data_IF_258596327192
#
_entry.id   IF_258596327192
#
_cell.length_a   1.000
_cell.length_b   1.000
_cell.length_c   1.000
_cell.angle_alpha   90.00
_cell.angle_beta   90.00
_cell.angle_gamma   90.00
#
_symmetry.space_group_name_H-M   'P 1'
#
loop_
_entity.id
_entity.type
_entity.pdbx_description
1 polymer ?
#
# COMPACT_ATOMS: atom_id res chain seq x y z
N UNK A 1 43.09 1.96 69.58
CA UNK A 1 42.18 0.95 68.86
C UNK A 1 42.52 1.36 67.31
N UNK A 2 43.08 0.68 66.89
CA UNK A 2 43.52 0.52 64.96
C UNK A 2 42.26 -0.09 64.41
N UNK A 3 41.59 0.75 63.97
CA UNK A 3 40.41 0.35 62.83
C UNK A 3 41.15 0.07 61.45
N UNK A 4 41.09 -1.46 61.15
CA UNK A 4 41.82 -2.11 59.99
C UNK A 4 40.87 -2.28 58.62
N UNK A 5 41.03 -1.55 58.01
CA UNK A 5 40.18 -1.21 56.78
C UNK A 5 40.34 -2.73 55.88
N UNK A 6 39.45 -3.27 55.92
CA UNK A 6 39.26 -4.39 54.79
C UNK A 6 39.15 -3.94 53.60
N UNK A 7 40.01 -4.71 52.49
CA UNK A 7 40.52 -4.94 51.41
C UNK A 7 38.97 -4.94 50.31
N UNK A 8 39.08 -3.77 49.85
CA UNK A 8 38.01 -3.51 48.52
C UNK A 8 38.56 -4.60 47.15
N UNK A 9 37.72 -6.06 47.36
CA UNK A 9 37.81 -6.86 46.04
C UNK A 9 36.99 -5.97 44.67
N UNK A 10 37.94 -5.40 43.61
CA UNK A 10 37.69 -5.28 42.73
C UNK A 10 37.36 -6.38 42.05
N UNK A 11 36.29 -6.98 42.36
CA UNK A 11 35.49 -8.19 41.12
C UNK A 11 35.77 -7.33 39.39
N UNK A 12 36.83 -7.21 38.85
CA UNK A 12 36.19 -6.82 37.32
C UNK A 12 35.17 -8.34 36.69
N UNK A 13 33.97 -7.59 36.73
CA UNK A 13 32.92 -8.40 36.07
C UNK A 13 33.72 -8.73 34.60
N UNK A 14 34.22 -9.63 33.89
CA UNK A 14 34.55 -9.06 32.01
C UNK A 14 33.17 -9.75 31.84
N UNK A 15 32.06 -8.72 30.96
CA UNK A 15 30.91 -8.40 30.74
C UNK A 15 31.66 -9.48 29.15
N UNK A 16 31.13 -10.48 28.93
CA UNK A 16 31.23 -11.45 28.19
C UNK A 16 30.18 -11.01 26.76
N UNK A 17 31.05 -10.41 26.03
CA UNK A 17 30.19 -9.72 24.31
C UNK A 17 30.03 -10.99 23.94
N UNK A 18 28.51 -10.96 23.57
CA UNK A 18 28.17 -11.32 22.48
C UNK A 18 27.81 -11.17 21.14
N UNK A 19 28.31 -9.69 21.13
CA UNK A 19 27.81 -8.90 20.13
C UNK A 19 28.58 -9.59 18.42
N UNK A 20 29.44 -10.15 18.27
CA UNK A 20 29.98 -11.10 17.51
C UNK A 20 28.93 -12.31 17.18
N UNK A 21 28.48 -12.73 18.04
CA UNK A 21 27.94 -13.90 17.27
C UNK A 21 26.24 -13.54 16.63
N UNK A 22 26.23 -12.04 17.58
CA UNK A 22 24.65 -11.56 17.02
C UNK A 22 24.90 -11.01 15.24
N UNK A 23 26.23 -10.38 15.11
CA UNK A 23 26.32 -10.30 13.90
C UNK A 23 26.13 -11.76 12.76
N UNK A 24 27.22 -12.87 13.30
CA UNK A 24 26.78 -14.23 12.38
C UNK A 24 25.59 -14.24 12.16
N UNK A 25 24.48 -14.15 13.38
CA UNK A 25 22.90 -14.75 13.37
C UNK A 25 22.46 -13.98 12.32
N UNK A 26 22.54 -12.47 12.00
CA UNK A 26 22.13 -11.62 10.90
C UNK A 26 22.43 -11.70 9.70
N UNK A 27 23.78 -11.89 9.29
CA UNK A 27 24.04 -11.91 8.18
C UNK A 27 23.87 -12.74 7.23
N UNK A 28 23.43 -13.85 6.96
CA UNK A 28 22.64 -14.56 6.54
C UNK A 28 21.22 -13.43 5.80
N UNK A 29 20.59 -12.95 6.50
CA UNK A 29 19.46 -12.27 6.20
C UNK A 29 19.98 -11.18 4.97
N UNK A 30 20.95 -10.48 5.79
CA UNK A 30 21.99 -8.77 5.17
C UNK A 30 22.61 -9.47 3.77
N UNK A 31 22.98 -10.57 3.67
CA UNK A 31 23.50 -11.49 2.21
C UNK A 31 22.42 -11.30 1.24
N UNK A 32 21.57 -12.16 1.82
CA UNK A 32 19.96 -12.40 0.89
C UNK A 32 19.35 -10.93 0.29
N UNK A 33 19.24 -10.07 1.55
CA UNK A 33 18.85 -9.00 1.25
C UNK A 33 19.81 -8.18 0.44
N UNK A 34 21.19 -7.99 0.38
CA UNK A 34 22.07 -7.42 -0.11
C UNK A 34 21.94 -7.93 -1.92
N UNK A 35 22.15 -8.91 -2.26
CA UNK A 35 22.31 -9.74 -3.22
C UNK A 35 20.78 -9.52 -4.29
N UNK A 36 19.40 -10.13 -3.43
CA UNK A 36 18.31 -10.18 -4.08
C UNK A 36 17.20 -8.99 -4.27
N UNK A 37 17.55 -7.66 -3.32
CA UNK A 37 17.15 -6.68 -2.94
C UNK A 37 17.92 -5.54 -3.64
N UNK A 38 18.83 -5.15 -2.53
CA UNK A 38 20.07 -4.16 -3.12
C UNK A 38 20.37 -4.19 -4.05
N UNK A 39 21.21 -5.16 -4.74
CA UNK A 39 21.85 -5.29 -6.02
C UNK A 39 20.89 -5.20 -7.00
N UNK A 40 19.80 -5.13 -6.89
CA UNK A 40 18.61 -4.90 -8.05
C UNK A 40 18.05 -3.53 -8.42
N UNK A 41 18.32 -3.28 -7.10
CA UNK A 41 17.81 -1.84 -6.95
C UNK A 41 18.81 -0.71 -7.36
N UNK A 42 19.74 -0.91 -7.01
CA UNK A 42 21.21 -0.43 -7.83
C UNK A 42 21.61 -0.69 -9.40
N UNK A 43 20.64 -2.01 -10.09
CA UNK A 43 20.86 -2.12 -11.67
C UNK A 43 19.81 -1.15 -11.77
N UNK A 44 18.68 -0.63 -11.56
CA UNK A 44 17.55 -0.24 -11.69
C UNK A 44 18.49 1.16 -11.88
N UNK A 45 18.95 1.70 -10.99
CA UNK A 45 19.09 3.09 -11.35
C UNK A 45 20.10 3.09 -11.85
N UNK A 46 21.63 2.28 -12.21
CA UNK A 46 22.45 2.61 -12.99
C UNK A 46 21.43 2.26 -14.71
N UNK A 47 20.72 1.62 -14.91
CA UNK A 47 20.06 1.07 -16.38
C UNK A 47 19.20 2.55 -16.28
N UNK A 48 18.54 3.46 -15.71
CA UNK A 48 17.62 4.51 -15.84
C UNK A 48 18.83 5.43 -16.84
N UNK A 49 20.12 5.13 -16.61
CA UNK A 49 21.11 6.67 -17.52
C UNK A 49 21.32 6.05 -18.73
N UNK A 50 21.00 4.99 -19.16
CA UNK A 50 21.72 4.31 -20.41
C UNK A 50 20.11 4.07 -21.02
N UNK A 51 20.70 4.03 -22.80
CA UNK A 51 20.05 3.61 -23.73
C UNK A 51 19.88 2.00 -24.07
N UNK A 52 18.91 1.86 -23.32
CA UNK A 52 19.03 -0.24 -23.15
C UNK A 52 17.44 -0.88 -23.69
N UNK A 53 17.23 -0.79 -25.19
CA UNK A 53 16.03 -1.65 -25.00
C UNK A 53 16.15 -2.57 -26.67
N UNK A 54 14.90 -3.28 -26.84
CA UNK A 54 15.33 -4.29 -28.03
C UNK A 54 14.63 -3.73 -28.88
N UNK A 55 14.98 -3.76 -30.45
CA UNK A 55 14.41 -3.52 -31.58
C UNK A 55 14.08 -4.72 -32.37
N UNK A 56 13.12 -5.71 -32.28
CA UNK A 56 12.52 -6.83 -33.03
C UNK A 56 13.75 -7.66 -32.50
N UNK A 57 14.64 -9.01 -33.08
CA UNK A 57 15.55 -9.51 -32.24
C UNK A 57 17.03 -8.52 -32.32
N UNK A 58 17.59 -7.68 -32.27
CA UNK A 58 18.82 -6.53 -32.21
C UNK A 58 18.06 -5.52 -30.85
N UNK A 59 19.67 -6.22 -29.87
CA UNK A 59 19.40 -5.16 -28.75
C UNK A 59 20.04 -4.11 -29.14
N UNK A 60 19.54 -2.94 -28.57
CA UNK A 60 20.67 -1.36 -28.66
C UNK A 60 21.18 -1.39 -27.19
N UNK A 61 22.08 -0.93 -27.44
CA UNK A 61 23.02 -0.41 -25.73
C UNK A 61 23.44 -2.00 -24.92
N UNK A 62 23.93 -2.05 -24.29
CA UNK A 62 23.93 -0.36 -23.14
C UNK A 62 24.63 1.06 -23.49
N UNK A 63 24.21 1.96 -23.92
CA UNK A 63 25.01 2.93 -24.50
C UNK A 63 24.31 4.44 -22.98
N UNK A 64 25.68 4.45 -22.67
CA UNK A 64 25.21 6.01 -21.86
C UNK A 64 24.42 7.33 -22.26
N UNK A 65 23.39 7.35 -21.87
CA UNK A 65 22.67 8.70 -22.21
C UNK A 65 22.31 10.27 -21.08
N UNK A 66 22.92 9.40 -20.29
CA UNK A 66 22.60 10.71 -18.94
C UNK A 66 21.23 10.87 -18.79
N UNK A 67 20.85 12.41 -18.44
CA UNK A 67 19.61 11.80 -18.32
C UNK A 67 18.14 12.03 -19.56
N UNK A 68 18.57 11.78 -20.68
CA UNK A 68 18.02 11.82 -21.54
C UNK A 68 16.66 11.23 -21.22
N UNK A 69 16.88 9.91 -20.97
CA UNK A 69 15.25 9.02 -20.71
C UNK A 69 14.28 9.94 -19.73
N UNK A 70 14.72 10.85 -18.37
CA UNK A 70 14.02 11.40 -18.16
C UNK A 70 13.61 12.29 -18.64
N UNK A 71 13.94 13.18 -19.53
CA UNK A 71 13.32 14.70 -19.97
C UNK A 71 12.41 13.79 -20.95
N UNK A 72 12.71 12.52 -21.88
CA UNK A 72 11.45 12.11 -22.71
C UNK A 72 10.37 11.69 -21.57
N UNK A 73 10.54 11.41 -20.66
CA UNK A 73 9.54 10.95 -19.53
C UNK A 73 7.92 12.26 -19.21
N UNK A 74 9.35 13.23 -19.26
CA UNK A 74 8.61 14.80 -18.76
C UNK A 74 8.34 15.40 -20.40
N UNK A 75 8.50 15.56 -21.63
CA UNK A 75 8.14 15.85 -22.32
C UNK A 75 6.73 15.44 -23.13
N UNK A 76 6.19 16.74 -23.06
CA UNK A 76 4.67 16.21 -23.70
C UNK A 76 4.24 15.43 -24.81
N UNK A 77 3.48 14.48 -25.19
CA UNK A 77 3.07 13.60 -26.45
C UNK A 77 2.76 14.38 -27.57
N UNK A 78 2.32 14.39 -28.48
CA UNK A 78 1.74 14.95 -29.62
C UNK A 78 0.20 15.82 -29.26
N UNK A 79 -0.38 15.41 -28.11
CA UNK A 79 -1.59 15.44 -27.25
C UNK A 79 -1.73 16.93 -26.43
N UNK A 80 0.21 16.94 -26.25
CA UNK A 80 0.59 18.16 -25.03
C UNK A 80 0.36 17.33 -23.84
N UNK A 81 -0.14 16.28 -23.95
CA UNK A 81 -0.09 15.17 -22.46
C UNK A 81 1.38 14.75 -21.94
N UNK A 82 1.91 14.68 -20.68
CA UNK A 82 3.07 14.20 -20.28
C UNK A 82 2.27 12.96 -19.43
N UNK A 83 2.69 11.84 -19.94
CA UNK A 83 1.99 10.42 -19.53
C UNK A 83 2.21 10.17 -18.21
N UNK A 84 3.53 9.99 -17.61
CA UNK A 84 3.52 10.05 -16.35
C UNK A 84 3.27 11.06 -15.59
N UNK A 85 2.73 11.84 -15.62
CA UNK A 85 1.96 12.75 -14.70
C UNK A 85 0.36 12.35 -14.63
N UNK A 86 -0.06 12.04 -15.71
CA UNK A 86 -1.54 11.55 -16.23
C UNK A 86 -1.93 10.15 -15.53
N UNK A 87 -1.07 9.26 -15.71
CA UNK A 87 -0.75 8.01 -14.64
C UNK A 87 -0.48 8.12 -13.62
N UNK A 88 0.26 9.25 -12.76
CA UNK A 88 0.61 9.27 -11.15
C UNK A 88 -0.79 9.79 -10.62
N UNK A 89 -1.47 10.55 -11.57
CA UNK A 89 -2.90 11.21 -11.25
C UNK A 89 -3.75 10.10 -11.19
N UNK A 90 -4.19 9.05 -12.18
CA UNK A 90 -4.66 7.74 -12.07
C UNK A 90 -4.75 7.39 -10.76
N UNK A 91 -3.27 6.95 -10.48
CA UNK A 91 -2.94 5.96 -9.67
C UNK A 91 -2.98 6.60 -8.21
N UNK A 92 -2.58 7.88 -7.98
CA UNK A 92 -3.18 8.62 -6.91
C UNK A 92 -4.81 8.40 -6.23
N UNK A 93 -5.55 8.96 -7.67
CA UNK A 93 -6.76 8.93 -7.44
C UNK A 93 -7.77 7.67 -7.28
N UNK A 94 -7.29 6.60 -7.68
CA UNK A 94 -7.74 5.04 -7.45
C UNK A 94 -7.47 5.03 -6.36
N UNK A 95 -6.01 4.67 -5.89
CA UNK A 95 -5.23 4.83 -4.62
C UNK A 95 -6.47 5.13 -2.90
N UNK A 96 -6.72 6.83 -3.57
CA UNK A 96 -8.01 7.38 -2.61
C UNK A 96 -8.86 7.23 -2.53
N UNK A 97 -9.54 6.84 -3.43
CA UNK A 97 -11.04 6.29 -3.33
C UNK A 97 -11.29 4.77 -2.85
N UNK A 98 -10.32 4.12 -2.74
CA UNK A 98 -9.68 2.89 -2.38
C UNK A 98 -9.90 2.82 -0.84
N UNK A 99 -8.57 3.79 -0.45
CA UNK A 99 -8.24 3.96 0.74
C UNK A 99 -8.84 5.02 1.90
N UNK A 100 -10.13 5.70 1.76
CA UNK A 100 -10.86 6.82 2.26
C UNK A 100 -11.25 5.85 3.11
N UNK A 101 -12.43 4.83 2.14
CA UNK A 101 -13.30 3.84 2.76
C UNK A 101 -12.43 2.42 3.61
N UNK A 102 -11.69 2.19 2.77
CA UNK A 102 -10.46 1.11 3.49
C UNK A 102 -10.53 2.00 5.13
N UNK A 103 -9.88 2.80 5.75
CA UNK A 103 -9.39 3.37 6.32
C UNK A 103 -10.61 3.74 7.64
N UNK A 104 -11.24 4.63 6.95
CA UNK A 104 -12.56 4.92 8.01
C UNK A 104 -13.32 3.56 8.14
N UNK A 105 -13.73 2.67 7.73
CA UNK A 105 -14.81 1.81 7.74
C UNK A 105 -13.68 0.51 8.61
N UNK A 106 -12.43 0.62 8.48
CA UNK A 106 -11.65 -0.31 9.01
C UNK A 106 -11.43 0.02 10.47
N UNK A 107 -11.58 1.50 10.85
CA UNK A 107 -11.59 1.71 12.17
C UNK A 107 -13.10 2.11 12.85
N UNK A 108 -13.98 2.25 12.31
CA UNK A 108 -15.01 1.96 12.97
C UNK A 108 -15.39 0.38 13.54
N UNK A 109 -14.84 -0.29 12.71
CA UNK A 109 -15.33 -2.04 13.15
C UNK A 109 -14.46 -2.12 14.16
N UNK A 110 -12.72 -1.68 13.99
CA UNK A 110 -12.02 -1.93 15.10
C UNK A 110 -12.74 -1.64 16.18
N UNK A 111 -12.84 -0.31 16.21
CA UNK A 111 -13.19 0.11 17.81
C UNK A 111 -15.06 -0.60 18.06
N UNK A 112 -15.79 -1.22 17.20
CA UNK A 112 -16.65 -1.88 17.06
C UNK A 112 -16.40 -3.32 17.79
N UNK A 113 -15.12 -3.89 17.28
CA UNK A 113 -14.97 -5.05 17.89
C UNK A 113 -14.19 -5.18 18.99
N UNK A 114 -13.24 -4.17 19.46
CA UNK A 114 -12.28 -3.98 20.72
C UNK A 114 -13.26 -3.06 22.45
N UNK A 115 -14.83 -3.14 21.40
CA UNK A 115 -15.50 -1.88 22.70
C UNK A 115 -15.89 -2.55 23.70
N UNK A 116 -15.51 -2.20 25.22
CA UNK A 116 -16.04 -3.21 26.40
C UNK A 116 -17.59 -3.32 26.62
N UNK A 117 -18.17 -2.08 26.13
CA UNK A 117 -19.91 -2.28 26.13
C UNK A 117 -20.40 -2.90 24.95
N UNK A 118 -19.68 -3.59 24.28
CA UNK A 118 -20.33 -4.24 22.99
C UNK A 118 -19.51 -6.09 23.17
N UNK A 119 -20.47 -6.78 23.66
CA UNK A 119 -20.33 -8.08 23.99
C UNK A 119 -20.97 -9.13 22.22
N UNK A 120 -19.85 -8.63 21.34
CA UNK A 120 -20.63 -9.23 20.00
C UNK A 120 -19.92 -10.56 20.27
N UNK A 121 -21.31 -11.85 19.78
CA UNK A 121 -21.52 -13.34 19.90
C UNK A 121 -20.85 -13.44 18.21
N UNK A 122 -19.91 -14.27 18.09
CA UNK A 122 -19.12 -14.60 16.87
C UNK A 122 -18.06 -13.96 16.66
N UNK A 123 -17.73 -12.78 17.15
CA UNK A 123 -16.37 -12.02 16.92
C UNK A 123 -15.40 -12.17 16.24
N UNK A 124 -14.88 -13.55 16.76
CA UNK A 124 -14.07 -14.42 15.75
C UNK A 124 -14.27 -14.64 14.49
N UNK A 125 -15.79 -15.08 14.37
CA UNK A 125 -16.37 -15.15 13.02
C UNK A 125 -16.44 -13.93 11.97
N UNK A 126 -16.84 -13.05 12.29
CA UNK A 126 -16.86 -11.74 11.94
C UNK A 126 -15.50 -11.73 11.35
N UNK A 127 -14.13 -11.43 12.39
CA UNK A 127 -12.97 -11.33 12.20
C UNK A 127 -12.26 -11.86 10.75
N UNK A 128 -12.39 -13.23 10.66
CA UNK A 128 -12.23 -14.14 10.00
C UNK A 128 -12.97 -13.67 8.67
N UNK A 129 -14.31 -13.67 8.73
CA UNK A 129 -15.06 -13.17 7.28
C UNK A 129 -14.68 -12.22 6.82
N UNK A 130 -14.18 -11.14 7.57
CA UNK A 130 -13.83 -9.52 6.89
C UNK A 130 -12.74 -9.51 6.29
N UNK A 131 -11.63 -10.74 6.88
CA UNK A 131 -9.99 -10.87 6.48
C UNK A 131 -9.96 -11.92 5.16
N UNK A 132 -10.94 -12.63 5.16
CA UNK A 132 -11.05 -13.46 3.95
C UNK A 132 -10.94 -13.00 2.53
N UNK A 133 -11.07 -12.20 2.26
CA UNK A 133 -10.65 -10.92 0.72
C UNK A 133 -9.27 -10.95 0.75
N UNK A 134 -8.76 -10.79 1.82
CA UNK A 134 -7.08 -10.46 1.34
C UNK A 134 -6.28 -11.71 1.78
N UNK A 135 -6.97 -12.62 1.74
CA UNK A 135 -6.10 -14.26 1.13
C UNK A 135 -6.09 -14.47 0.25
N UNK A 136 -7.24 -13.86 -0.68
CA UNK A 136 -7.30 -14.31 -2.48
C UNK A 136 -6.37 -13.39 -2.99
N UNK A 137 -5.41 -13.79 -3.86
CA UNK A 137 -4.71 -13.61 -4.98
C UNK A 137 -5.04 -12.25 -5.93
N UNK A 138 -4.50 -11.24 -5.85
CA UNK A 138 -5.24 -10.19 -6.44
C UNK A 138 -6.07 -10.11 -7.72
N UNK A 139 -4.95 -10.87 -8.81
CA UNK A 139 -5.19 -11.05 -9.96
C UNK A 139 -6.18 -12.26 -9.82
N UNK A 140 -6.94 -13.08 -9.16
CA UNK A 140 -7.69 -13.78 -9.02
C UNK A 140 -9.19 -13.56 -8.67
N UNK A 141 -9.13 -12.43 -7.55
CA UNK A 141 -9.97 -11.82 -7.31
C UNK A 141 -10.50 -10.47 -8.36
N UNK A 142 -9.38 -9.78 -9.14
CA UNK A 142 -9.64 -9.19 -10.06
C UNK A 142 -10.51 -9.80 -11.53
N UNK A 143 -9.91 -11.14 -11.85
CA UNK A 143 -10.52 -12.20 -12.74
C UNK A 143 -12.37 -12.45 -12.81
N UNK A 144 -12.40 -12.57 -11.23
CA UNK A 144 -13.51 -12.91 -10.14
C UNK A 144 -14.79 -11.62 -10.80
N UNK A 145 -14.22 -10.83 -10.39
CA UNK A 145 -15.25 -9.31 -10.81
C UNK A 145 -15.14 -8.77 -12.15
N UNK A 146 -14.00 -9.68 -12.73
CA UNK A 146 -14.63 -9.23 -14.65
C UNK A 146 -15.27 -9.77 -15.39
N UNK A 147 -15.45 -11.49 -14.73
CA UNK A 147 -16.38 -12.19 -15.20
C UNK A 147 -17.97 -11.68 -14.28
N UNK A 148 -17.95 -11.12 -13.06
CA UNK A 148 -19.04 -11.05 -12.93
C UNK A 148 -19.56 -9.70 -13.47
N UNK A 149 -18.78 -8.82 -13.95
CA UNK A 149 -19.37 -7.63 -14.68
C UNK A 149 -19.26 -7.39 -16.01
N UNK A 150 -18.69 -8.74 -16.91
CA UNK A 150 -18.65 -8.94 -18.09
C UNK A 150 -20.36 -8.79 -18.96
N UNK A 151 -20.40 -8.31 -20.41
CA UNK A 151 -21.12 -8.18 -20.84
C UNK A 151 -22.41 -9.32 -20.77
N UNK A 152 -22.24 -10.18 -20.51
CA UNK A 152 -22.79 -11.83 -20.31
C UNK A 152 -22.83 -12.20 -19.37
N UNK A 153 -22.46 -11.16 -18.11
CA UNK A 153 -21.83 -11.91 -16.83
C UNK A 153 -23.47 -11.92 -15.70
N UNK A 154 -23.32 -12.26 -14.74
CA UNK A 154 -24.32 -12.57 -13.63
C UNK A 154 -24.79 -11.29 -13.43
N UNK A 155 -24.54 -10.08 -13.14
CA UNK A 155 -24.68 -8.67 -12.80
C UNK A 155 -25.87 -8.59 -14.02
N UNK A 156 -25.39 -8.23 -15.56
CA UNK A 156 -25.92 -7.69 -16.09
C UNK A 156 -27.36 -8.75 -16.78
N UNK A 157 -26.97 -10.08 -16.50
CA UNK A 157 -28.46 -10.66 -16.32
C UNK A 157 -29.54 -10.85 -15.22
N UNK A 158 -28.99 -10.46 -14.11
CA UNK A 158 -29.67 -10.08 -12.85
C UNK A 158 -30.81 -8.57 -12.97
N UNK A 159 -29.76 -7.45 -13.84
CA UNK A 159 -30.12 -6.19 -13.96
C UNK A 159 -31.34 -6.06 -15.11
N UNK A 160 -31.13 -6.75 -16.00
CA UNK A 160 -32.46 -7.36 -17.10
C UNK A 160 -33.65 -8.45 -16.70
N UNK A 161 -33.19 -9.21 -15.79
CA UNK A 161 -34.22 -9.89 -15.33
C UNK A 161 -34.77 -9.54 -14.46
N UNK A 162 -34.75 -8.04 -13.16
CA UNK A 162 -35.53 -7.11 -12.87
C UNK A 162 -35.99 -6.22 -13.76
N UNK A 163 -35.73 -5.97 -15.13
CA UNK A 163 -36.19 -5.16 -16.02
C UNK A 163 -35.99 -3.48 -15.19
N UNK A 164 -34.31 -4.02 -14.87
CA UNK A 164 -34.06 -2.43 -14.56
C UNK A 164 -32.85 -1.77 -15.50
N UNK A 165 -32.86 -3.01 -16.55
CA UNK A 165 -32.32 -2.24 -17.99
C UNK A 165 -33.06 -3.25 -19.05
N UNK A 166 -32.71 -2.63 -20.25
CA UNK A 166 -33.26 -3.11 -21.88
C UNK A 166 -31.64 -3.89 -22.65
N UNK A 167 -30.92 -3.44 -21.85
CA UNK A 167 -29.63 -3.94 -22.28
C UNK A 167 -28.61 -4.28 -21.39
N UNK A 168 -27.45 -5.11 -21.63
CA UNK A 168 -26.35 -4.89 -21.11
C UNK A 168 -25.38 -3.73 -20.96
N UNK A 169 -24.95 -3.82 -19.92
CA UNK A 169 -24.12 -2.20 -19.52
C UNK A 169 -22.97 -2.91 -19.89
N UNK A 170 -22.17 -2.02 -20.70
CA UNK A 170 -20.47 -2.23 -20.64
C UNK A 170 -19.92 -1.57 -19.41
N UNK A 171 -19.45 -2.10 -18.18
CA UNK A 171 -19.36 -1.42 -17.56
C UNK A 171 -17.56 -1.39 -17.52
N UNK A 172 -17.09 -1.55 -18.70
CA UNK A 172 -15.72 -1.38 -18.54
C UNK A 172 -15.09 -0.24 -19.64
N UNK A 173 -16.53 0.31 -20.29
CA UNK A 173 -16.16 1.61 -21.24
C UNK A 173 -16.72 2.66 -20.55
N UNK A 174 -17.51 2.43 -19.18
CA UNK A 174 -17.83 3.65 -18.26
C UNK A 174 -16.81 3.87 -17.88
N UNK A 175 -15.67 4.95 -17.35
CA UNK A 175 -14.46 5.52 -16.91
C UNK A 175 -15.16 5.40 -15.34
N UNK A 176 -15.94 5.93 -14.74
CA UNK A 176 -16.42 6.02 -13.42
C UNK A 176 -16.86 4.45 -12.68
N UNK A 177 -17.17 3.64 -13.74
CA UNK A 177 -17.33 2.47 -13.21
C UNK A 177 -16.43 1.20 -13.02
N UNK A 178 -15.72 1.38 -13.78
CA UNK A 178 -14.37 0.93 -13.81
C UNK A 178 -13.45 1.40 -13.22
N UNK A 179 -13.09 2.66 -12.48
CA UNK A 179 -12.57 3.15 -11.51
C UNK A 179 -12.90 3.00 -10.20
N UNK A 180 -14.26 2.76 -10.03
CA UNK A 180 -15.18 2.75 -9.24
C UNK A 180 -14.69 1.20 -8.75
N UNK A 181 -14.95 -0.16 -9.46
CA UNK A 181 -15.06 -1.32 -9.19
C UNK A 181 -12.79 -1.19 -8.99
N UNK A 182 -12.08 -0.70 -9.13
CA UNK A 182 -10.83 -0.52 -9.31
C UNK A 182 -10.71 -0.01 -7.47
N UNK A 183 -11.30 0.61 -6.96
CA UNK A 183 -11.71 1.13 -5.83
C UNK A 183 -12.56 0.71 -4.92
N UNK A 184 -13.34 -0.08 -4.98
CA UNK A 184 -13.76 -1.27 -4.07
C UNK A 184 -13.17 -2.56 -4.09
N UNK A 185 -12.71 -3.29 -5.20
CA UNK A 185 -11.63 -4.44 -5.31
C UNK A 185 -10.66 -4.15 -4.00
N UNK A 186 -9.76 -3.12 -4.23
CA UNK A 186 -8.27 -2.02 -3.48
C UNK A 186 -8.87 -2.58 -1.95
N UNK A 187 -10.16 -1.78 -1.67
CA UNK A 187 -10.95 -1.69 -0.32
C UNK A 187 -11.39 -3.06 0.26
N UNK A 188 -11.88 -3.82 -0.69
CA UNK A 188 -12.52 -5.14 0.36
C UNK A 188 -11.44 -6.15 0.48
N UNK A 189 -10.26 -5.85 -0.53
CA UNK A 189 -8.90 -6.73 -0.19
C UNK A 189 -8.48 -6.64 0.80
N UNK A 190 -7.81 -4.88 1.13
CA UNK A 190 -7.34 -4.53 2.16
C UNK A 190 -8.25 -4.26 3.82
N UNK A 191 -9.32 -3.72 3.80
CA UNK A 191 -10.02 -2.99 5.44
C UNK A 191 -9.85 -4.41 6.09
N UNK A 192 -10.16 -5.91 5.96
CA UNK A 192 -9.92 -6.57 7.30
C UNK A 192 -9.13 -6.84 7.61
N UNK A 193 -7.54 -6.62 7.20
CA UNK A 193 -5.90 -6.37 7.53
C UNK A 193 -6.05 -5.32 8.06
N UNK A 194 -6.43 -4.03 7.70
CA UNK A 194 -6.47 -2.84 8.36
C UNK A 194 -7.26 -2.84 9.47
N UNK A 195 -8.34 -3.26 9.52
CA UNK A 195 -9.40 -3.62 10.72
C UNK A 195 -8.70 -4.59 12.23
N UNK A 196 -7.74 -5.59 11.64
CA UNK A 196 -7.34 -6.60 12.43
C UNK A 196 -6.19 -5.76 13.39
N UNK A 197 -5.23 -5.00 12.25
CA UNK A 197 -3.86 -4.14 12.57
C UNK A 197 -4.41 -3.03 13.48
N UNK A 198 -5.47 -1.91 13.20
CA UNK A 198 -6.27 -1.02 14.06
C UNK A 198 -6.54 -1.73 15.46
N UNK A 199 -7.24 -2.85 15.26
CA UNK A 199 -7.99 -3.35 16.75
C UNK A 199 -6.79 -3.66 17.81
N UNK A 200 -5.42 -4.64 16.62
CA UNK A 200 -4.37 -4.76 17.79
C UNK A 200 -3.98 -3.32 18.40
N UNK A 201 -3.77 -1.95 18.06
CA UNK A 201 -3.49 -1.27 18.47
C UNK A 201 -4.35 -0.58 19.73
N UNK A 202 -5.48 -0.94 19.81
CA UNK A 202 -6.34 -0.36 20.35
C UNK A 202 -6.47 -1.33 21.93
N UNK A 203 -6.38 -2.23 21.52
CA UNK A 203 -5.87 -3.40 22.76
C UNK A 203 -4.75 -3.44 23.03
N UNK A 204 -4.20 -2.38 22.93
CA UNK A 204 -2.44 -1.74 23.52
C UNK A 204 -3.05 -1.01 24.02
N UNK A 205 -3.99 -0.16 24.61
CA UNK A 205 -4.00 0.94 25.17
C UNK A 205 -4.59 0.76 26.14
N UNK A 206 -3.68 0.89 27.45
CA UNK A 206 -4.46 0.79 28.61
C UNK A 206 -5.41 1.11 28.93
N UNK A 207 -5.95 -0.40 29.71
CA UNK A 207 -7.57 -0.20 30.16
C UNK A 207 -8.14 1.23 30.83
N UNK A 208 -7.22 1.03 31.81
CA UNK A 208 -7.23 2.24 33.09
C UNK A 208 -7.94 3.36 32.34
N UNK A 209 -7.20 4.33 31.60
CA UNK A 209 -7.52 4.95 30.77
C UNK A 209 -9.29 5.29 30.13
N UNK A 210 -9.53 3.90 29.93
CA UNK A 210 -10.99 3.71 29.65
C UNK A 210 -12.10 3.98 30.48
N UNK A 211 -11.36 3.21 31.39
CA UNK A 211 -12.30 3.07 32.87
C UNK A 211 -12.26 4.34 33.32
N UNK A 212 -11.22 5.35 33.84
CA UNK A 212 -10.98 6.54 34.27
C UNK A 212 -12.44 7.48 33.38
N UNK A 213 -12.12 7.10 31.91
CA UNK A 213 -12.91 8.33 31.34
C UNK A 213 -14.60 8.00 31.33
N UNK A 214 -15.19 6.64 31.75
CA UNK A 214 -16.50 6.19 31.77
C UNK A 214 -16.89 6.83 33.32
N UNK A 215 -15.95 6.70 34.33
CA UNK A 215 -15.97 7.70 35.38
C UNK A 215 -16.31 8.77 35.71
N UNK A 216 -15.62 9.34 34.94
CA UNK A 216 -16.24 11.09 34.18
C UNK A 216 -16.97 11.52 33.35
N UNK A 217 -17.63 10.22 33.05
CA UNK A 217 -18.96 10.40 32.58
C UNK A 217 -19.27 10.42 30.86
N UNK A 218 -17.96 10.87 30.42
CA UNK A 218 -17.27 10.44 28.80
C UNK A 218 -18.23 9.68 28.17
N UNK A 219 -18.76 10.33 27.01
CA UNK A 219 -19.81 9.86 26.14
C UNK A 219 -18.61 8.69 25.02
N UNK A 220 -19.54 7.31 24.37
CA UNK A 220 -18.28 7.07 23.75
C UNK A 220 -17.47 7.76 22.40
N UNK A 221 -17.98 8.95 22.29
CA UNK A 221 -17.53 9.31 20.92
C UNK A 221 -16.72 10.25 22.14
N UNK A 222 -16.41 11.15 22.63
CA UNK A 222 -15.81 11.59 23.35
C UNK A 222 -13.99 10.75 23.70
N UNK A 223 -14.67 9.33 24.32
CA UNK A 223 -13.74 8.58 24.52
C UNK A 223 -12.79 8.49 23.38
N UNK A 224 -13.52 7.92 21.91
CA UNK A 224 -13.16 7.79 20.72
C UNK A 224 -11.88 8.87 20.10
N UNK A 225 -12.73 10.17 20.55
CA UNK A 225 -11.94 11.07 19.72
C UNK A 225 -10.96 11.94 20.97
N UNK A 226 -10.68 11.89 22.42
CA UNK A 226 -10.10 12.30 22.92
C UNK A 226 -8.96 11.51 23.57
N UNK A 227 -9.57 10.00 23.92
CA UNK A 227 -8.25 9.04 24.01
C UNK A 227 -7.71 8.02 23.23
N UNK A 228 -9.07 7.20 22.76
CA UNK A 228 -8.58 6.34 21.14
C UNK A 228 -7.79 6.93 20.20
N UNK A 229 -8.88 8.00 19.26
CA UNK A 229 -8.06 7.94 17.98
C UNK A 229 -5.87 8.75 18.74
N UNK A 230 -5.87 10.01 19.69
CA UNK A 230 -4.75 10.34 19.78
C UNK A 230 -3.30 9.14 20.11
N UNK A 231 -4.20 8.41 20.77
CA UNK A 231 -3.30 7.08 21.13
C UNK A 231 -3.09 6.07 20.33
N UNK A 232 -4.20 5.75 19.07
CA UNK A 232 -3.66 5.20 18.16
C UNK A 232 -3.32 6.31 16.97
N UNK A 233 -3.06 7.45 17.29
CA UNK A 233 -2.03 7.63 16.16
C UNK A 233 -0.62 7.49 15.27
N UNK A 234 -0.15 6.79 16.13
CA UNK A 234 1.28 6.01 15.68
C UNK A 234 1.13 4.78 15.03
N UNK A 235 -0.03 3.73 15.05
CA UNK A 235 -0.82 2.78 14.20
C UNK A 235 -1.30 3.86 13.18
N UNK A 236 -2.17 4.39 13.29
CA UNK A 236 -2.64 4.54 12.24
C UNK A 236 -1.60 5.35 10.92
N UNK A 237 -0.91 6.17 11.48
CA UNK A 237 0.61 7.08 10.70
C UNK A 237 0.60 5.38 10.41
N UNK A 238 1.25 4.84 10.82
CA UNK A 238 1.48 3.41 9.56
C UNK A 238 1.11 2.53 8.94
N UNK A 239 -0.44 2.39 9.32
CA UNK A 239 -1.57 1.97 8.22
C UNK A 239 -1.73 3.41 6.85
N UNK A 240 -1.78 4.31 6.99
CA UNK A 240 -1.73 5.43 6.41
C UNK A 240 -0.62 5.31 4.97
N UNK A 241 0.34 5.48 6.04
CA UNK A 241 1.61 5.54 4.68
C UNK A 241 2.20 3.67 3.93
N UNK A 242 1.79 2.66 4.92
CA UNK A 242 1.84 1.62 4.45
C UNK A 242 0.79 1.23 3.03
N UNK A 243 -0.67 1.60 3.31
CA UNK A 243 -1.03 2.12 2.30
C UNK A 243 -1.47 3.20 0.89
N UNK A 244 -0.48 3.85 1.36
CA UNK A 244 -0.03 4.78 0.23
C UNK A 244 1.37 4.11 -0.42
N UNK A 245 1.83 3.40 -0.04
CA UNK A 245 3.32 2.87 -0.80
C UNK A 245 2.56 1.45 -1.21
N UNK A 246 1.33 0.64 -0.80
CA UNK A 246 1.17 -0.12 -1.41
C UNK A 246 0.05 0.00 -2.96
N UNK A 247 -1.15 1.28 -2.58
CA UNK A 247 -1.45 1.76 -3.53
C UNK A 247 -0.61 2.64 -4.47
N UNK A 248 0.54 3.16 -4.63
CA UNK A 248 0.84 3.70 -5.87
C UNK A 248 2.28 2.83 -6.26
N UNK A 249 1.86 1.31 -5.58
CA UNK A 249 2.90 0.55 -6.55
C UNK A 249 1.22 -0.61 -7.46
N UNK A 250 0.25 -0.24 -7.36
CA UNK A 250 -1.11 -0.95 -7.76
C UNK A 250 -0.95 -1.84 -8.94
N UNK A 251 -0.57 -2.77 -9.42
CA UNK A 251 -0.56 -3.11 -10.76
C UNK A 251 -1.79 -4.37 -10.76
N UNK A 252 -1.93 -5.57 -10.23
CA UNK A 252 -2.38 -6.83 -10.59
C UNK A 252 -4.30 -6.19 -10.77
N UNK A 253 -4.72 -5.49 -9.87
CA UNK A 253 -6.36 -5.35 -10.02
C UNK A 253 -6.81 -4.90 -11.14
N UNK A 254 -5.95 -3.51 -11.31
CA UNK A 254 -5.82 -2.49 -12.77
C UNK A 254 -5.40 -3.14 -14.08
N UNK A 255 -4.38 -4.29 -13.80
CA UNK A 255 -3.70 -4.69 -14.72
C UNK A 255 -4.74 -5.82 -15.63
N UNK A 256 -5.88 -6.58 -14.72
CA UNK A 256 -6.59 -7.92 -15.33
C UNK A 256 -7.63 -7.36 -15.13
N UNK A 257 -8.14 -6.37 -14.49
CA UNK A 257 -9.63 -5.93 -14.56
C UNK A 257 -9.69 -5.18 -16.19
N UNK A 258 -8.60 -4.43 -16.79
CA UNK A 258 -8.62 -3.54 -17.84
C UNK A 258 -8.36 -4.79 -19.15
N UNK A 259 -7.43 -5.56 -18.88
CA UNK A 259 -7.09 -6.53 -20.32
C UNK A 259 -5.38 -5.91 -20.57
N UNK A 260 -4.85 -5.16 -19.43
CA UNK A 260 -3.52 -4.50 -19.55
C UNK A 260 -3.61 -3.10 -20.66
N UNK A 261 -5.22 -2.89 -20.91
CA UNK A 261 -5.55 -1.19 -21.95
C UNK A 261 -5.00 -0.30 -20.88
N UNK A 262 -5.78 0.09 -19.65
CA UNK A 262 -6.30 0.33 -18.82
C UNK A 262 -7.58 1.16 -19.16
N UNK A 263 -8.33 0.61 -19.57
CA UNK A 263 -9.82 1.40 -20.40
C UNK A 263 -10.72 2.08 -19.11
N UNK A 264 -11.59 2.81 -19.37
CA UNK A 264 -11.68 3.57 -21.24
C UNK A 264 -10.37 4.88 -21.49
N UNK A 265 -9.85 4.91 -22.62
CA UNK A 265 -8.96 6.10 -22.82
C UNK A 265 -7.43 6.06 -21.82
N UNK A 266 -7.05 4.97 -21.24
CA UNK A 266 -6.19 4.79 -20.42
C UNK A 266 -6.31 5.35 -19.42
N UNK A 267 -7.52 5.79 -18.90
CA UNK A 267 -7.94 6.30 -17.59
C UNK A 267 -7.77 5.77 -16.33
N UNK A 268 -7.31 4.27 -16.47
CA UNK A 268 -6.95 3.45 -15.14
C UNK A 268 -5.98 2.48 -15.46
N UNK A 269 -4.93 3.61 -16.39
CA UNK A 269 -3.28 3.07 -16.41
C UNK A 269 -3.06 3.65 -15.28
N UNK A 270 -2.25 2.60 -14.61
CA UNK A 270 -1.44 2.96 -13.27
C UNK A 270 -0.12 3.43 -13.37
N UNK A 271 0.98 3.90 -12.67
CA UNK A 271 2.17 3.70 -12.60
C UNK A 271 2.87 2.68 -13.03
N UNK A 272 2.35 2.03 -12.06
CA UNK A 272 3.29 0.07 -12.32
C UNK A 272 2.57 -0.09 -13.40
N UNK A 273 1.15 -0.52 -14.17
CA UNK A 273 0.93 -0.81 -15.50
C UNK A 273 1.80 -0.05 -16.29
N UNK A 274 2.19 1.15 -16.61
CA UNK A 274 3.15 2.13 -17.35
C UNK A 274 4.13 1.52 -17.78
N UNK A 275 5.14 1.64 -16.60
CA UNK A 275 6.18 0.75 -15.91
C UNK A 275 6.17 -0.45 -16.99
N UNK A 276 5.35 -1.42 -16.50
CA UNK A 276 5.79 -2.72 -17.50
C UNK A 276 4.99 -2.29 -19.07
N UNK A 277 4.51 -2.13 -19.63
CA UNK A 277 4.23 -1.74 -20.74
C UNK A 277 5.87 -1.57 -21.14
N UNK A 278 6.52 -0.51 -20.96
CA UNK A 278 7.74 -0.49 -21.40
C UNK A 278 8.63 -1.95 -20.94
N UNK A 279 8.94 -2.25 -19.87
CA UNK A 279 9.41 -3.85 -19.28
C UNK A 279 9.49 -4.63 -20.46
N UNK A 280 7.81 -4.87 -20.50
CA UNK A 280 7.10 -6.36 -21.05
C UNK A 280 6.91 -6.13 -23.10
N UNK A 281 6.49 -5.05 -23.11
CA UNK A 281 5.96 -4.87 -24.37
C UNK A 281 6.95 -4.40 -25.22
N UNK A 282 7.76 -2.91 -25.04
CA UNK A 282 8.58 -2.57 -25.46
C UNK A 282 9.90 -2.69 -24.83
N UNK A 283 10.03 -3.32 -23.85
CA UNK A 283 11.59 -4.55 -23.32
C UNK A 283 12.38 -2.85 -23.46
N UNK A 284 12.21 -1.70 -23.49
CA UNK A 284 12.72 -1.02 -22.95
C UNK A 284 13.77 -0.95 -21.30
N UNK A 285 14.40 -1.23 -21.10
CA UNK A 285 15.33 -1.39 -20.35
C UNK A 285 15.65 -0.26 -18.98
N UNK A 286 16.18 0.83 -20.28
CA UNK A 286 16.62 2.28 -19.55
C UNK A 286 15.48 3.30 -19.25
N UNK A 287 14.50 2.78 -19.95
CA UNK A 287 13.14 4.14 -20.16
C UNK A 287 12.32 3.05 -18.72
N UNK A 288 12.35 1.86 -18.24
CA UNK A 288 12.31 1.17 -17.33
C UNK A 288 12.40 1.74 -15.66
N UNK A 289 14.07 1.44 -16.11
CA UNK A 289 14.57 2.07 -15.19
C UNK A 289 14.33 3.56 -14.57
N UNK A 290 14.11 4.13 -15.36
CA UNK A 290 13.81 5.68 -15.77
C UNK A 290 12.52 5.89 -14.60
N UNK A 291 11.74 5.29 -15.21
CA UNK A 291 9.94 5.22 -14.75
C UNK A 291 10.46 4.73 -13.12
N UNK A 292 10.92 3.71 -12.85
CA UNK A 292 10.93 3.40 -11.81
C UNK A 292 11.50 3.96 -10.51
N UNK A 293 12.45 4.69 -10.77
CA UNK A 293 13.22 5.77 -9.99
C UNK A 293 12.18 6.67 -10.08
N UNK A 294 11.62 7.49 -10.85
CA UNK A 294 10.60 8.37 -10.72
C UNK A 294 9.42 7.96 -9.82
N UNK A 295 8.85 6.86 -10.18
CA UNK A 295 7.67 6.04 -9.15
C UNK A 295 8.36 5.77 -7.69
N UNK A 296 9.65 5.70 -7.33
CA UNK A 296 10.25 5.61 -6.01
C UNK A 296 10.24 7.27 -5.22
N UNK A 297 10.62 8.50 -6.27
CA UNK A 297 10.73 9.66 -5.89
C UNK A 297 9.66 10.08 -5.57
N UNK A 298 8.37 9.68 -6.04
CA UNK A 298 7.21 10.08 -6.02
C UNK A 298 6.56 9.46 -4.87
N UNK A 299 6.77 8.35 -4.76
CA UNK A 299 6.03 7.63 -3.08
C UNK A 299 7.16 8.02 -1.97
N UNK A 300 8.24 8.14 -2.10
CA UNK A 300 8.96 8.65 -0.81
C UNK A 300 8.60 9.97 -0.65
N UNK A 301 8.76 11.15 -1.14
CA UNK A 301 7.83 12.59 -1.51
C UNK A 301 6.82 12.35 -0.86
N UNK A 302 6.01 11.79 -1.39
CA UNK A 302 4.49 11.59 -0.87
C UNK A 302 4.44 11.31 0.71
N UNK A 303 5.10 10.05 0.96
CA UNK A 303 5.28 9.51 1.58
C UNK A 303 5.67 10.03 3.26
N UNK A 304 6.69 10.91 2.76
CA UNK A 304 7.31 12.00 4.19
C UNK A 304 6.57 12.93 4.21
N UNK A 305 5.66 13.53 2.60
CA UNK A 305 4.30 14.48 3.06
C UNK A 305 3.11 13.95 4.66
N UNK A 306 3.00 12.85 3.92
CA UNK A 306 1.42 12.78 4.82
C UNK A 306 2.09 12.24 6.27
N UNK A 307 3.43 11.65 6.59
CA UNK A 307 4.30 11.45 7.55
C UNK A 307 3.79 12.21 8.61
N UNK A 308 4.56 13.57 8.01
CA UNK A 308 4.68 14.94 8.70
C UNK A 308 3.47 15.56 8.80
N UNK A 309 2.58 15.70 8.05
CA UNK A 309 0.96 16.05 8.16
C UNK A 309 0.40 15.77 9.35
N UNK A 310 0.97 13.95 9.64
CA UNK A 310 -0.03 13.10 10.92
C UNK A 310 0.41 13.49 11.82
N UNK A 311 2.26 13.59 11.68
CA UNK A 311 2.85 13.51 13.35
C UNK A 311 2.95 15.03 13.98
N UNK A 312 2.94 16.03 13.05
CA UNK A 312 2.50 17.21 13.51
C UNK A 312 1.23 17.67 13.92
N UNK A 313 0.43 16.76 14.31
CA UNK A 313 -0.82 16.77 14.93
C UNK A 313 -0.35 15.96 16.75
N UNK A 314 0.25 15.19 16.96
CA UNK A 314 0.47 14.60 18.00
C UNK A 314 1.33 15.83 19.21
N UNK A 315 2.08 16.79 18.34
CA UNK A 315 2.84 18.17 19.15
C UNK A 315 1.98 19.20 19.25
N UNK A 316 0.73 19.47 18.80
CA UNK A 316 -0.49 20.81 19.55
C UNK A 316 -1.25 19.67 20.61
#
# INVERSE_FOLDING_TARGET
>A
MQTTKAPKLKTKRSKISYAKWGYVFIAPFFLAYALFHFAPQLLTIYNSFFENYREGLTQVGPNFVGLKNYITLFTPDKNGTIDILKYAGNTIALWVGGAIPQVVISLMLACFFTSYRLKIKGQQFFKTVIYMPNLIMASAFAMLFYMLFSNVGPINQILTQLGWIDMPIDFFNIRFTVRGLICLMNFLMWFGNTTILLMAGIMGIDQSLFEAANIDGASSMQVFFKVTLPLLMPILVYTVITALIGGLQMFDVPQVLTNALGTPNRTSTTLVMYLNNYLKTSKNYGMSGAISVVIFVITGLLSLVVFKSLTKQEEN
#
